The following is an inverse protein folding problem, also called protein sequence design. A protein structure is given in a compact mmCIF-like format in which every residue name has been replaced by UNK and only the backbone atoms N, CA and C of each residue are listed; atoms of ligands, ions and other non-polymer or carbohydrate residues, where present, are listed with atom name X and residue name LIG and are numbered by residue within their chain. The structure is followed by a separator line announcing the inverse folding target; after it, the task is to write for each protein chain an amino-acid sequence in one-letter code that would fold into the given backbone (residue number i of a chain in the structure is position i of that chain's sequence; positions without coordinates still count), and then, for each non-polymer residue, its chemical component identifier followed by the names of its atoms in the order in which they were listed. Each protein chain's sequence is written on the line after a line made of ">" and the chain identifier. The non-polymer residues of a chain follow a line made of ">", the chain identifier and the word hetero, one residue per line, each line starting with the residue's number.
data_IF_188210596025
#
_entry.id   IF_188210596025
#
_cell.length_a   1.000
_cell.length_b   1.000
_cell.length_c   1.000
_cell.angle_alpha   90.00
_cell.angle_beta   90.00
_cell.angle_gamma   90.00
#
_symmetry.space_group_name_H-M   'P 1'
#
loop_
_entity.id
_entity.type
_entity.pdbx_description
1 polymer ?
#
# COMPACT_ATOMS: atom_id res chain seq x y z
N UNK A 1 55.18 -41.48 4.62
CA UNK A 1 54.24 -40.70 5.00
C UNK A 1 53.30 -40.71 3.61
N UNK A 2 52.35 -41.17 3.92
CA UNK A 2 51.13 -41.38 2.46
C UNK A 2 50.31 -41.51 3.40
N UNK A 3 48.71 -41.28 2.98
CA UNK A 3 47.77 -41.27 1.70
C UNK A 3 46.80 -40.23 2.12
N UNK A 4 46.01 -38.90 2.04
CA UNK A 4 45.53 -38.75 2.14
C UNK A 4 44.31 -38.31 1.58
N UNK A 5 43.59 -39.53 1.61
CA UNK A 5 42.62 -39.90 0.79
C UNK A 5 41.25 -39.50 1.06
N UNK A 6 40.57 -38.47 0.91
CA UNK A 6 39.48 -38.38 -0.02
C UNK A 6 38.78 -36.84 -0.58
N UNK A 7 39.43 -36.30 -1.69
CA UNK A 7 38.95 -35.44 -2.69
C UNK A 7 37.77 -35.28 -2.15
N UNK A 8 37.08 -33.92 -1.77
CA UNK A 8 35.89 -33.27 -2.59
C UNK A 8 34.54 -34.28 -2.62
N UNK A 9 33.87 -34.01 -1.31
CA UNK A 9 32.40 -34.21 -1.25
C UNK A 9 32.42 -32.34 -1.34
N UNK A 10 31.56 -32.09 -2.41
CA UNK A 10 31.69 -31.11 -3.44
C UNK A 10 30.36 -30.63 -3.32
N UNK A 11 30.22 -29.49 -1.89
CA UNK A 11 29.00 -28.84 -1.79
C UNK A 11 28.57 -27.70 -3.32
N UNK A 12 28.67 -28.66 -4.48
CA UNK A 12 28.09 -28.07 -5.37
C UNK A 12 26.76 -27.41 -5.64
N UNK A 13 26.17 -26.58 -5.42
CA UNK A 13 24.64 -26.07 -5.22
C UNK A 13 23.72 -27.04 -5.58
N UNK A 14 22.88 -28.09 -5.42
CA UNK A 14 22.19 -28.33 -5.16
C UNK A 14 20.87 -27.29 -5.71
N UNK A 15 20.87 -26.83 -7.15
CA UNK A 15 19.73 -26.21 -7.69
C UNK A 15 18.34 -26.76 -7.41
N UNK A 16 17.40 -26.45 -6.41
CA UNK A 16 16.84 -27.22 -5.69
C UNK A 16 15.47 -26.17 -6.86
N UNK A 17 15.46 -26.79 -7.95
CA UNK A 17 14.64 -26.69 -8.63
C UNK A 17 13.41 -27.51 -8.17
N UNK A 18 12.33 -27.02 -7.48
CA UNK A 18 11.10 -27.69 -6.77
C UNK A 18 10.72 -28.74 -8.26
N UNK A 19 10.39 -29.82 -7.57
CA UNK A 19 10.29 -31.10 -8.40
C UNK A 19 8.68 -30.64 -8.85
N UNK A 20 8.02 -31.36 -9.92
CA UNK A 20 6.78 -30.73 -10.49
C UNK A 20 5.71 -30.99 -8.98
N UNK A 21 5.58 -31.89 -8.44
CA UNK A 21 4.80 -32.34 -7.36
C UNK A 21 4.99 -31.01 -6.28
N UNK A 22 6.35 -30.08 -5.86
CA UNK A 22 6.43 -29.45 -4.62
C UNK A 22 5.84 -27.98 -5.51
N UNK A 23 6.31 -28.18 -6.54
CA UNK A 23 5.60 -26.72 -6.76
C UNK A 23 4.09 -26.74 -7.62
N UNK A 24 3.50 -27.59 -7.66
CA UNK A 24 1.56 -28.03 -7.31
C UNK A 24 1.53 -27.97 -6.05
N UNK A 25 2.33 -28.37 -5.29
CA UNK A 25 1.70 -28.51 -3.96
C UNK A 25 1.63 -27.09 -3.04
N UNK A 26 2.76 -26.25 -3.56
CA UNK A 26 2.74 -24.71 -3.42
C UNK A 26 1.66 -23.88 -4.09
N UNK A 27 1.14 -24.23 -5.35
CA UNK A 27 0.28 -23.58 -6.14
C UNK A 27 -0.76 -24.02 -5.77
N UNK A 28 -1.34 -24.85 -5.10
CA UNK A 28 -2.60 -25.37 -4.30
C UNK A 28 -2.93 -24.59 -3.05
N UNK A 29 -1.87 -24.79 -2.10
CA UNK A 29 -1.76 -23.54 -0.97
C UNK A 29 -2.26 -22.18 -1.44
N UNK A 30 -1.43 -21.60 -2.15
CA UNK A 30 -2.08 -20.13 -2.93
C UNK A 30 -3.00 -20.18 -3.51
N UNK A 31 -3.68 -20.71 -4.08
CA UNK A 31 -4.86 -21.12 -4.58
C UNK A 31 -6.24 -21.08 -3.56
N UNK A 32 -5.63 -21.83 -2.27
CA UNK A 32 -6.97 -22.30 -1.22
C UNK A 32 -6.82 -20.54 -0.27
N UNK A 33 -5.47 -20.06 -0.20
CA UNK A 33 -5.34 -18.86 0.56
C UNK A 33 -6.15 -17.76 -0.65
N UNK A 34 -6.11 -17.73 -1.99
CA UNK A 34 -7.01 -16.80 -2.70
C UNK A 34 -8.11 -17.50 -2.57
N UNK A 35 -8.69 -17.90 -2.68
CA UNK A 35 -10.52 -18.51 -2.32
C UNK A 35 -11.03 -18.11 -0.89
N UNK A 36 -10.21 -18.02 0.22
CA UNK A 36 -10.62 -17.11 1.63
C UNK A 36 -10.26 -15.36 1.32
N UNK A 37 -9.63 -14.70 0.63
CA UNK A 37 -9.79 -13.57 0.63
C UNK A 37 -10.16 -13.30 0.02
N UNK A 38 -11.17 -13.39 -1.42
CA UNK A 38 -11.97 -12.91 -2.40
C UNK A 38 -13.32 -13.45 -2.27
N UNK A 39 -14.24 -12.32 -2.11
CA UNK A 39 -15.85 -12.61 -1.57
C UNK A 39 -16.41 -13.95 -2.67
N UNK A 40 -16.79 -15.21 -2.25
CA UNK A 40 -17.76 -15.95 -2.44
C UNK A 40 -16.35 -16.71 -3.44
N UNK A 41 -15.06 -16.73 -3.23
CA UNK A 41 -13.95 -17.50 -3.76
C UNK A 41 -13.85 -18.84 -3.73
N UNK A 42 -14.35 -19.39 -2.48
CA UNK A 42 -14.38 -20.65 -2.00
C UNK A 42 -15.45 -21.55 -2.81
N UNK A 43 -16.59 -21.22 -3.40
CA UNK A 43 -17.37 -21.76 -4.74
C UNK A 43 -16.26 -21.47 -6.14
N UNK A 44 -16.24 -20.28 -6.22
CA UNK A 44 -15.57 -20.40 -7.84
C UNK A 44 -14.59 -21.54 -8.62
N UNK A 45 -15.01 -22.08 -9.68
CA UNK A 45 -14.06 -22.46 -10.31
C UNK A 45 -12.69 -21.79 -10.78
N UNK A 46 -11.64 -22.59 -10.49
CA UNK A 46 -10.15 -22.22 -10.50
C UNK A 46 -10.12 -21.52 -11.87
N UNK A 47 -10.90 -22.06 -12.55
CA UNK A 47 -10.79 -20.69 -13.94
C UNK A 47 -10.82 -19.32 -13.65
N UNK A 48 -12.39 -19.50 -13.43
CA UNK A 48 -12.88 -17.75 -13.06
C UNK A 48 -12.44 -17.11 -11.62
N UNK A 49 -11.54 -17.78 -10.87
CA UNK A 49 -10.77 -17.38 -9.64
C UNK A 49 -10.16 -16.05 -9.93
N UNK A 50 -9.07 -15.89 -10.52
CA UNK A 50 -8.63 -14.96 -11.19
C UNK A 50 -9.24 -13.44 -11.66
N UNK A 51 -10.50 -14.26 -12.49
CA UNK A 51 -11.21 -13.01 -12.98
C UNK A 51 -11.83 -12.02 -11.50
N UNK A 52 -12.21 -12.56 -10.90
CA UNK A 52 -13.19 -12.38 -9.61
C UNK A 52 -12.46 -11.82 -8.86
N UNK A 53 -11.18 -12.11 -9.03
CA UNK A 53 -9.96 -11.57 -7.77
C UNK A 53 -9.64 -10.34 -8.66
N UNK A 54 -9.38 -9.99 -9.65
CA UNK A 54 -9.21 -8.59 -10.58
C UNK A 54 -9.92 -7.82 -10.18
N UNK A 55 -11.46 -7.98 -10.23
CA UNK A 55 -12.97 -7.63 -10.15
C UNK A 55 -12.97 -6.95 -8.82
N UNK A 56 -12.40 -8.04 -7.87
CA UNK A 56 -12.42 -7.67 -6.46
C UNK A 56 -11.15 -6.56 -5.71
N UNK A 57 -10.24 -6.42 -6.18
CA UNK A 57 -9.10 -5.65 -6.50
C UNK A 57 -9.26 -4.34 -6.73
N UNK A 58 -10.40 -4.45 -7.98
CA UNK A 58 -10.60 -2.63 -8.92
C UNK A 58 -11.65 -2.39 -7.53
N UNK A 59 -12.84 -3.16 -7.14
CA UNK A 59 -13.61 -2.38 -6.22
C UNK A 59 -13.12 -1.72 -4.83
N UNK A 60 -12.56 -2.64 -4.37
CA UNK A 60 -11.44 -2.44 -2.84
C UNK A 60 -11.08 -1.05 -3.47
N UNK A 61 -9.73 -0.56 -4.24
CA UNK A 61 -9.60 0.16 -5.18
C UNK A 61 -10.37 1.77 -4.82
N UNK A 62 -11.77 1.26 -5.59
CA UNK A 62 -12.35 2.17 -6.01
C UNK A 62 -13.14 2.90 -4.66
N UNK A 63 -13.05 1.87 -3.76
CA UNK A 63 -13.93 2.08 -2.36
C UNK A 63 -12.89 2.91 -1.37
N UNK A 64 -11.49 2.37 -1.55
CA UNK A 64 -10.71 3.64 -0.62
C UNK A 64 -9.95 4.94 -1.38
N UNK A 65 -10.19 5.11 -2.60
CA UNK A 65 -10.41 6.11 -3.56
C UNK A 65 -11.14 7.22 -3.05
N UNK A 66 -12.97 6.63 -2.81
CA UNK A 66 -13.65 7.02 -2.74
C UNK A 66 -13.66 7.39 -0.82
N UNK A 67 -13.70 6.56 0.01
CA UNK A 67 -13.61 6.89 0.99
C UNK A 67 -11.88 7.72 1.52
N UNK A 68 -10.65 8.06 0.91
CA UNK A 68 -9.26 9.34 0.84
C UNK A 68 -10.58 10.48 0.23
N UNK A 69 -11.17 10.55 -0.79
CA UNK A 69 -11.80 11.69 -1.20
C UNK A 69 -12.61 12.21 -0.10
N UNK A 70 -13.55 11.50 0.54
CA UNK A 70 -14.65 11.69 1.84
C UNK A 70 -13.37 12.23 2.63
N UNK A 71 -12.77 11.62 3.07
CA UNK A 71 -11.16 12.12 4.30
C UNK A 71 -10.83 13.47 4.13
N UNK A 72 -10.71 13.83 2.32
CA UNK A 72 -9.70 14.37 2.04
C UNK A 72 -10.98 16.14 2.30
N UNK A 73 -12.35 15.91 1.85
CA UNK A 73 -13.27 16.62 2.38
C UNK A 73 -13.71 16.88 4.01
N UNK A 74 -14.19 15.99 4.92
CA UNK A 74 -13.97 16.16 6.24
C UNK A 74 -12.44 16.84 6.46
N UNK A 75 -11.63 16.32 6.31
CA UNK A 75 -10.10 17.31 6.62
C UNK A 75 -10.08 18.18 6.30
N UNK A 76 -10.69 18.60 5.19
CA UNK A 76 -10.49 19.89 4.57
C UNK A 76 -11.26 20.88 5.45
N UNK A 77 -12.31 20.39 5.84
CA UNK A 77 -13.95 21.22 6.57
C UNK A 77 -13.26 21.28 7.77
N UNK A 78 -12.54 20.29 8.92
CA UNK A 78 -11.81 20.43 9.84
C UNK A 78 -10.87 21.06 9.98
N UNK A 79 -10.48 21.32 8.45
CA UNK A 79 -9.09 22.55 8.73
C UNK A 79 -9.50 23.71 7.89
N UNK A 80 -10.62 23.78 8.38
CA UNK A 80 -11.07 25.35 7.96
C UNK A 80 -10.41 26.58 8.87
N UNK A 81 -9.70 27.62 8.13
CA UNK A 81 -8.78 28.40 8.93
C UNK A 81 -10.18 29.13 9.37
N UNK A 82 -10.30 29.31 10.89
CA UNK A 82 -10.68 30.77 11.29
C UNK A 82 -10.72 32.24 11.02
N UNK A 83 -11.77 32.74 10.13
CA UNK A 83 -11.39 33.71 9.75
C UNK A 83 -11.38 34.77 10.45
N UNK A 84 -10.10 34.63 9.91
CA UNK A 84 -9.15 36.08 10.41
C UNK A 84 -10.48 37.52 10.26
N UNK A 85 -10.96 37.96 11.54
CA UNK A 85 -12.03 38.74 12.04
C UNK A 85 -10.68 39.66 12.33
N UNK A 86 -11.08 40.67 11.79
CA UNK A 86 -10.34 41.31 11.65
C UNK A 86 -10.52 42.53 12.97
N UNK A 87 -10.26 42.79 14.31
CA UNK A 87 -10.62 43.35 15.31
C UNK A 87 -9.31 43.59 15.88
N UNK A 88 -8.60 44.80 15.38
CA UNK A 88 -9.08 46.31 15.45
C UNK A 88 -9.31 47.39 16.50
N UNK A 89 -8.27 47.42 17.08
CA UNK A 89 -7.69 48.28 18.22
C UNK A 89 -5.94 48.17 18.16
N UNK A 90 -5.55 49.07 18.25
CA UNK A 90 -5.57 50.41 18.51
C UNK A 90 -4.57 51.58 18.08
N UNK A 91 -4.87 52.48 18.17
CA UNK A 91 -4.06 54.11 18.03
C UNK A 91 -2.77 54.51 18.69
N UNK A 92 -1.94 54.66 17.76
CA UNK A 92 -1.21 56.10 18.37
C UNK A 92 0.11 55.98 17.38
N UNK A 93 0.28 57.49 16.81
CA UNK A 93 0.35 58.47 17.41
C UNK A 93 1.76 59.19 17.68
N UNK A 94 2.17 59.43 16.17
CA UNK A 94 3.37 60.82 16.08
C UNK A 94 3.21 61.34 14.93
N UNK A 95 2.70 62.72 15.15
CA UNK A 95 3.03 63.02 13.73
C UNK A 95 3.60 64.49 14.46
N UNK A 96 4.09 66.11 13.59
CA UNK A 96 5.75 66.61 13.34
C UNK A 96 5.96 66.09 13.24
N UNK A 97 7.44 66.77 12.45
CA UNK A 97 7.44 67.82 11.84
C UNK A 97 8.79 68.06 10.66
N UNK A 98 9.06 68.76 10.00
CA UNK A 98 8.37 69.27 8.81
C UNK A 98 9.27 69.78 7.54
N UNK A 99 9.12 70.04 7.11
CA UNK A 99 9.82 71.19 5.48
C UNK A 99 10.12 70.16 4.49
N UNK A 100 10.37 70.53 3.36
CA UNK A 100 9.79 71.50 2.49
C UNK A 100 10.70 71.60 0.90
N UNK A 101 9.92 71.58 -0.22
CA UNK A 101 10.93 72.11 -1.58
C UNK A 101 11.87 71.91 -1.60
#
# INVERSE_FOLDING_TARGET
>A
MEEGRRRRRGAGGASRRPTSRAAGAALRRKVRELRRLVPGGEEAPAGALLVRTADYILRLRARVELLRAVAAVYGAVGAAPLQQVAAGADDAGAGHDACAA
#
